data_IF_685548533570
#
_entry.id   IF_685548533570
#
_cell.length_a   1.000
_cell.length_b   1.000
_cell.length_c   1.000
_cell.angle_alpha   90.00
_cell.angle_beta   90.00
_cell.angle_gamma   90.00
#
_symmetry.space_group_name_H-M   'P 1'
#
loop_
_entity.id
_entity.type
_entity.pdbx_description
1 polymer ?
#
# COMPACT_ATOMS: atom_id res chain seq x y z
N UNK A 1 9.77 -3.59 13.57
CA UNK A 1 10.78 -2.60 13.17
C UNK A 1 11.20 -3.40 11.85
N UNK A 2 11.43 -2.42 11.26
CA UNK A 2 11.68 -2.63 9.65
C UNK A 2 13.01 -2.28 9.86
N UNK A 3 13.52 -2.85 9.08
CA UNK A 3 15.03 -2.44 8.96
C UNK A 3 15.37 -1.64 7.88
N UNK A 4 15.81 -0.18 7.44
CA UNK A 4 15.66 0.59 6.38
C UNK A 4 16.94 0.59 5.54
N UNK A 5 16.90 0.10 4.71
CA UNK A 5 17.68 0.18 4.04
C UNK A 5 17.70 1.19 3.05
N UNK A 6 18.19 2.64 3.28
CA UNK A 6 18.37 4.17 2.07
C UNK A 6 19.29 3.75 1.25
N UNK A 7 18.75 3.56 -0.35
CA UNK A 7 19.35 4.23 -1.01
C UNK A 7 19.43 5.57 -1.43
N UNK A 8 20.74 6.22 -2.17
CA UNK A 8 20.81 7.85 -2.24
C UNK A 8 19.48 8.74 -2.56
N UNK A 9 18.26 8.26 -3.09
CA UNK A 9 17.07 9.01 -3.59
C UNK A 9 16.19 8.85 -2.81
N UNK A 10 16.10 8.03 -1.68
CA UNK A 10 15.11 7.93 -0.49
C UNK A 10 13.97 7.22 -0.82
N UNK A 11 14.17 6.39 -1.90
CA UNK A 11 13.71 4.85 -2.34
C UNK A 11 13.74 4.02 -0.90
N UNK A 12 12.60 3.48 -0.57
CA UNK A 12 12.46 2.92 0.89
C UNK A 12 11.83 1.26 0.48
N UNK A 13 12.72 0.14 -0.37
CA UNK A 13 12.58 -1.21 -0.16
C UNK A 13 12.75 -1.62 1.07
N UNK A 14 11.91 -2.50 1.39
CA UNK A 14 11.79 -3.04 2.87
C UNK A 14 12.96 -4.22 2.47
N UNK A 15 13.77 -4.67 3.49
CA UNK A 15 14.82 -5.59 3.44
C UNK A 15 14.51 -7.11 3.30
N UNK A 16 13.40 -7.36 2.97
CA UNK A 16 13.38 -8.82 2.09
C UNK A 16 12.39 -8.67 1.23
N UNK A 17 12.03 -7.02 0.01
CA UNK A 17 11.66 -7.06 -0.42
C UNK A 17 11.97 -6.61 -2.24
N UNK A 18 11.44 -6.49 -3.00
CA UNK A 18 12.38 -6.31 -4.81
C UNK A 18 11.70 -5.43 -5.34
N UNK A 19 12.37 -4.63 -5.89
CA UNK A 19 11.75 -3.80 -7.15
C UNK A 19 11.43 -4.81 -8.40
N UNK A 20 10.43 -4.83 -8.73
CA UNK A 20 10.09 -5.92 -9.90
C UNK A 20 11.27 -6.28 -11.39
N UNK A 21 11.74 -4.71 -11.69
CA UNK A 21 12.02 -4.92 -13.01
C UNK A 21 13.33 -3.11 -12.21
N UNK A 22 14.08 -2.91 -13.40
CA UNK A 22 15.42 -1.95 -13.33
C UNK A 22 14.85 -0.86 -13.37
N UNK A 23 13.58 -0.89 -14.32
CA UNK A 23 13.18 0.38 -15.34
C UNK A 23 11.61 1.04 -13.90
N UNK A 24 11.80 0.84 -12.85
CA UNK A 24 10.86 1.16 -11.48
C UNK A 24 10.82 2.49 -11.76
N UNK A 25 11.74 2.77 -11.07
CA UNK A 25 12.30 4.42 -10.59
C UNK A 25 11.81 5.19 -12.19
N UNK A 26 12.29 4.68 -12.79
CA UNK A 26 11.97 5.01 -14.15
C UNK A 26 10.54 5.40 -14.26
N UNK A 27 9.84 4.89 -14.07
CA UNK A 27 8.42 4.60 -14.12
C UNK A 27 7.28 5.62 -13.41
N UNK A 28 7.94 5.11 -12.36
CA UNK A 28 7.49 6.26 -11.08
C UNK A 28 8.03 7.51 -11.26
N UNK A 29 8.80 8.23 -11.78
CA UNK A 29 9.78 9.90 -11.88
C UNK A 29 8.78 10.13 -13.10
N UNK A 30 8.58 9.21 -14.14
CA UNK A 30 7.73 9.43 -15.02
C UNK A 30 6.31 10.40 -15.02
N UNK A 31 5.59 9.17 -13.58
CA UNK A 31 4.25 9.35 -13.34
C UNK A 31 4.61 11.00 -12.99
N UNK A 32 5.34 11.54 -12.65
CA UNK A 32 5.62 12.75 -11.49
C UNK A 32 6.30 13.98 -12.47
N UNK A 33 6.37 14.10 -13.76
CA UNK A 33 6.97 14.45 -14.62
C UNK A 33 5.60 15.45 -14.92
N UNK A 34 4.52 15.65 -14.72
CA UNK A 34 3.24 15.65 -14.10
C UNK A 34 3.38 16.75 -12.61
N UNK A 35 3.35 17.73 -12.85
CA UNK A 35 3.27 18.98 -11.98
C UNK A 35 1.86 18.73 -10.84
N UNK A 36 1.06 18.13 -11.38
CA UNK A 36 -0.54 17.62 -11.00
C UNK A 36 -0.35 16.65 -10.57
N UNK A 37 0.23 15.75 -10.67
CA UNK A 37 0.11 14.33 -9.58
C UNK A 37 1.04 14.69 -8.44
N UNK A 38 0.29 13.90 -7.38
CA UNK A 38 0.32 14.43 -6.09
C UNK A 38 0.63 12.91 -5.42
N UNK A 39 0.59 11.60 -6.32
CA UNK A 39 0.59 10.39 -5.63
C UNK A 39 0.76 9.50 -7.06
N UNK A 40 1.68 8.44 -7.37
CA UNK A 40 1.63 7.30 -8.17
C UNK A 40 1.78 5.58 -7.32
N UNK A 41 1.04 5.01 -7.88
CA UNK A 41 0.85 3.54 -6.99
C UNK A 41 0.59 2.18 -8.37
N UNK A 42 0.98 1.52 -8.01
CA UNK A 42 0.92 0.06 -9.00
C UNK A 42 0.66 -1.13 -8.61
N UNK A 43 0.38 -2.37 -8.95
CA UNK A 43 0.48 -3.45 -8.22
C UNK A 43 1.54 -3.79 -7.75
N UNK A 44 1.40 -4.74 -6.68
CA UNK A 44 2.14 -5.60 -6.09
C UNK A 44 2.53 -7.05 -6.88
N UNK A 45 3.11 -7.80 -6.73
CA UNK A 45 3.14 -9.33 -6.78
C UNK A 45 3.48 -9.53 -5.32
N UNK A 46 3.05 -10.92 -4.91
CA UNK A 46 3.81 -11.89 -3.98
C UNK A 46 4.57 -12.75 -4.64
N UNK A 47 5.78 -12.99 -3.54
CA UNK A 47 6.52 -14.00 -4.37
C UNK A 47 7.35 -14.76 -3.18
N UNK A 48 7.27 -16.05 -3.81
CA UNK A 48 7.90 -16.90 -2.80
C UNK A 48 9.38 -16.59 -2.15
N UNK A 49 9.63 -16.80 -0.87
CA UNK A 49 10.87 -16.36 0.37
C UNK A 49 11.82 -16.94 -0.55
N UNK A 50 11.56 -18.60 -0.59
CA UNK A 50 12.90 -19.19 -1.05
C UNK A 50 12.73 -19.02 -2.72
N UNK A 51 12.08 -18.54 -3.34
CA UNK A 51 12.71 -18.20 -5.41
C UNK A 51 11.25 -17.14 -5.06
N UNK A 52 11.93 -15.93 -5.19
CA UNK A 52 11.60 -14.76 -5.75
C UNK A 52 10.87 -14.66 -7.39
N UNK A 53 11.55 -15.88 -8.15
CA UNK A 53 10.47 -15.87 -9.74
C UNK A 53 9.28 -16.46 -9.40
N UNK A 54 9.17 -17.38 -8.46
CA UNK A 54 7.92 -17.71 -7.76
C UNK A 54 6.53 -16.85 -7.57
N UNK A 55 5.74 -16.43 -8.28
CA UNK A 55 5.07 -15.68 -7.85
C UNK A 55 3.79 -16.59 -7.44
N UNK A 56 3.37 -16.15 -6.12
CA UNK A 56 2.48 -16.85 -5.06
C UNK A 56 0.99 -16.16 -5.42
N UNK A 57 0.96 -14.74 -5.47
CA UNK A 57 -0.17 -14.07 -6.03
C UNK A 57 0.27 -12.68 -6.67
N UNK A 58 -0.82 -12.63 -7.59
CA UNK A 58 -0.78 -11.39 -8.35
C UNK A 58 -1.88 -10.12 -7.41
N UNK A 59 -1.58 -8.69 -6.95
CA UNK A 59 -2.17 -7.78 -6.65
C UNK A 59 -2.51 -7.12 -7.66
N UNK A 60 -3.95 -6.86 -8.19
CA UNK A 60 -4.18 -6.01 -9.17
C UNK A 60 -5.08 -4.56 -8.58
N UNK A 61 -3.94 -3.41 -8.16
CA UNK A 61 -4.69 -2.23 -7.02
C UNK A 61 -5.48 -1.77 -7.64
N UNK A 62 -5.37 -1.44 -8.91
CA UNK A 62 -6.52 -0.75 -10.13
C UNK A 62 -7.01 0.51 -9.67
N UNK A 63 -7.62 1.75 -10.17
CA UNK A 63 -7.71 3.11 -10.07
C UNK A 63 -8.30 3.20 -8.89
N UNK A 64 -7.78 4.47 -8.52
CA UNK A 64 -8.27 5.35 -7.13
C UNK A 64 -10.01 5.44 -7.27
N UNK A 65 -11.07 5.10 -6.28
CA UNK A 65 -11.84 6.30 -6.66
C UNK A 65 -12.51 6.40 -5.05
N UNK A 66 -12.90 7.35 -4.60
CA UNK A 66 -13.62 7.93 -3.13
C UNK A 66 -14.62 6.93 -2.90
N UNK A 67 -15.25 6.23 -4.01
CA UNK A 67 -16.33 5.12 -3.19
C UNK A 67 -15.52 4.02 -3.08
N UNK A 68 -14.59 3.50 -3.48
CA UNK A 68 -13.49 2.33 -3.49
C UNK A 68 -13.31 2.50 -2.43
N UNK A 69 -12.61 3.76 -1.49
CA UNK A 69 -11.74 3.73 -0.19
C UNK A 69 -12.74 3.68 0.90
N UNK A 70 -14.30 4.28 0.54
CA UNK A 70 -14.80 4.19 1.50
C UNK A 70 -15.49 2.22 1.93
N UNK A 71 -15.18 1.80 0.73
CA UNK A 71 -15.48 0.21 0.78
C UNK A 71 -14.26 -0.20 1.17
N UNK A 72 -13.60 0.03 1.71
CA UNK A 72 -11.67 -0.47 2.65
C UNK A 72 -10.72 -0.55 1.87
N UNK A 73 -10.70 -0.03 0.50
CA UNK A 73 -9.63 0.18 -0.74
C UNK A 73 -8.95 1.12 -0.38
N UNK A 74 -7.43 0.74 -0.35
CA UNK A 74 -5.75 1.02 -0.64
C UNK A 74 -5.53 0.99 -1.57
N UNK A 75 -4.22 1.60 -2.12
CA UNK A 75 -3.37 0.93 -2.46
C UNK A 75 -2.42 0.20 -1.54
N UNK A 76 -1.86 -0.98 -2.50
CA UNK A 76 -0.66 -1.41 -1.33
C UNK A 76 0.64 -0.57 -0.75
N UNK A 77 0.93 -0.48 0.65
CA UNK A 77 1.86 0.59 1.00
C UNK A 77 2.93 0.78 0.67
N UNK A 78 3.76 -0.19 0.21
CA UNK A 78 4.97 -0.61 -0.54
C UNK A 78 5.21 0.04 -2.12
N UNK A 79 3.93 0.02 -2.58
CA UNK A 79 3.78 0.15 -4.05
C UNK A 79 3.07 2.69 -4.55
N UNK A 80 3.11 2.59 -2.84
CA UNK A 80 2.90 4.00 -2.82
C UNK A 80 3.42 5.24 -2.95
N UNK A 81 4.35 6.47 -3.91
CA UNK A 81 4.86 7.09 -4.23
C UNK A 81 4.23 8.49 -3.68
N UNK A 82 4.57 9.51 -2.81
CA UNK A 82 3.71 10.94 -2.95
C UNK A 82 5.01 11.84 -3.12
N UNK A 83 4.44 13.00 -3.43
CA UNK A 83 5.10 13.80 -3.43
C UNK A 83 5.46 14.17 -1.82
N UNK A 84 6.41 15.05 -1.94
CA UNK A 84 7.27 15.46 -0.62
C UNK A 84 6.22 16.71 0.25
N UNK A 85 5.41 17.08 -0.74
CA UNK A 85 4.92 18.38 -0.57
C UNK A 85 3.28 17.86 0.45
N UNK A 86 3.19 16.62 -0.08
CA UNK A 86 1.87 15.92 0.56
C UNK A 86 2.41 15.49 2.08
N UNK A 87 3.71 14.98 2.20
CA UNK A 87 3.54 14.94 3.61
C UNK A 87 4.07 16.42 4.68
N UNK A 88 4.65 17.32 4.13
CA UNK A 88 4.33 18.39 4.68
C UNK A 88 3.24 19.06 5.00
N UNK A 89 2.21 19.02 4.24
CA UNK A 89 0.80 19.32 4.32
C UNK A 89 -0.03 18.63 5.25
N UNK A 90 0.11 17.48 5.37
CA UNK A 90 -0.56 16.25 6.11
C UNK A 90 -0.10 15.85 7.28
N UNK A 91 1.47 16.43 7.56
CA UNK A 91 2.58 15.96 8.52
C UNK A 91 2.81 14.37 8.56
N UNK A 92 3.45 13.97 8.90
CA UNK A 92 4.15 12.39 8.64
C UNK A 92 3.20 11.67 9.63
N UNK A 93 3.72 10.05 9.58
CA UNK A 93 2.72 9.04 9.98
C UNK A 93 2.56 9.23 11.65
N UNK A 94 1.57 9.17 12.07
CA UNK A 94 1.24 9.26 13.53
C UNK A 94 1.74 8.29 14.60
N UNK A 95 2.67 8.28 15.23
CA UNK A 95 3.45 7.93 16.01
C UNK A 95 2.65 7.24 17.11
N UNK A 96 1.32 7.39 17.20
CA UNK A 96 0.64 6.57 18.52
C UNK A 96 -0.26 5.27 17.72
N UNK A 97 0.46 5.18 16.57
CA UNK A 97 -0.29 4.15 15.97
C UNK A 97 0.73 2.71 16.26
N UNK A 98 1.15 1.67 16.28
CA UNK A 98 2.01 0.61 16.36
C UNK A 98 1.78 -0.08 15.56
N UNK A 99 1.05 -0.17 14.71
CA UNK A 99 0.80 -1.72 13.30
C UNK A 99 -0.12 -0.73 12.21
N UNK A 100 -0.91 0.44 12.35
CA UNK A 100 -1.74 0.77 11.47
C UNK A 100 -1.08 2.52 10.95
N UNK A 101 -0.12 2.89 11.20
CA UNK A 101 0.55 4.26 11.01
C UNK A 101 0.40 4.27 9.31
N UNK A 102 0.57 3.37 8.70
CA UNK A 102 0.50 3.32 7.27
C UNK A 102 -0.92 3.90 6.97
N UNK A 103 -1.69 2.81 7.01
CA UNK A 103 -2.80 2.74 6.95
C UNK A 103 -3.88 4.28 7.23
N UNK A 104 -3.22 4.48 8.62
CA UNK A 104 -4.59 6.11 8.47
C UNK A 104 -3.80 6.87 7.81
N UNK A 105 -2.10 7.17 7.56
CA UNK A 105 -1.42 7.95 6.53
C UNK A 105 -2.43 8.16 5.07
N UNK A 106 -1.85 6.70 4.82
CA UNK A 106 -3.09 6.54 3.50
C UNK A 106 -4.58 6.96 3.40
N UNK A 107 -5.56 7.06 4.24
CA UNK A 107 -6.72 7.31 4.81
C UNK A 107 -6.69 8.86 4.54
N UNK A 108 -5.64 9.19 4.94
CA UNK A 108 -5.65 10.81 5.61
C UNK A 108 -5.03 11.27 4.37
N UNK A 109 -4.54 10.80 3.25
CA UNK A 109 -4.27 11.10 2.05
C UNK A 109 -5.53 11.28 1.22
N UNK A 110 -5.99 9.97 0.97
CA UNK A 110 -6.73 9.52 -0.50
C UNK A 110 -8.27 10.54 0.25
N UNK A 111 -8.34 10.76 1.40
CA UNK A 111 -9.69 11.51 2.03
C UNK A 111 -9.23 13.04 1.32
N UNK A 112 -8.65 13.12 1.67
CA UNK A 112 -8.83 14.97 1.40
C UNK A 112 -7.64 14.83 -0.19
N UNK A 113 -7.54 13.67 -0.65
CA UNK A 113 -7.06 14.25 -2.11
C UNK A 113 -7.69 15.05 -3.39
N UNK A 114 -7.08 16.20 -2.83
CA UNK A 114 -7.53 17.57 -4.39
C UNK A 114 -6.91 17.35 -5.56
N UNK A 115 -5.58 16.61 -5.52
CA UNK A 115 -5.26 16.40 -6.80
C UNK A 115 -5.14 14.88 -7.27
N UNK A 116 -4.50 15.26 -8.55
CA UNK A 116 -4.33 13.61 -9.06
C UNK A 116 -3.39 12.70 -8.53
N UNK A 117 -4.10 11.37 -8.57
CA UNK A 117 -3.68 10.35 -8.06
C UNK A 117 -3.45 9.25 -9.16
N UNK A 118 -2.85 8.45 -10.14
CA UNK A 118 -1.94 7.77 -10.89
C UNK A 118 -1.77 6.69 -10.56
N UNK A 119 -2.87 5.57 -11.31
CA UNK A 119 -2.40 4.27 -11.24
C UNK A 119 -1.99 4.05 -12.30
N UNK A 120 -0.50 2.68 -12.15
CA UNK A 120 0.22 2.62 -12.87
C UNK A 120 0.09 0.97 -13.11
N UNK A 121 -0.55 0.56 -14.33
CA UNK A 121 -0.86 -0.61 -14.23
C UNK A 121 -0.43 -1.79 -14.74
N UNK A 122 1.03 -1.39 -13.91
CA UNK A 122 2.35 -2.58 -13.92
C UNK A 122 2.61 -2.92 -12.63
N UNK A 123 3.32 -4.14 -12.50
CA UNK A 123 3.82 -4.77 -11.57
C UNK A 123 5.26 -4.08 -11.26
N UNK A 124 5.23 -3.35 -10.12
CA UNK A 124 6.89 -2.22 -10.00
C UNK A 124 7.39 -2.79 -8.47
N UNK A 125 6.52 -3.96 -7.74
CA UNK A 125 6.99 -4.22 -6.35
C UNK A 125 7.00 -5.76 -6.22
N UNK A 126 7.51 -6.32 -5.83
CA UNK A 126 7.10 -7.75 -5.46
C UNK A 126 7.89 -7.84 -3.69
N UNK A 127 6.34 -8.13 -3.08
CA UNK A 127 6.42 -8.75 -1.74
C UNK A 127 7.04 -9.91 -1.60
N UNK A 128 8.23 -10.18 -0.66
CA UNK A 128 8.29 -11.96 0.14
C UNK A 128 6.97 -12.56 0.76
N UNK A 129 7.04 -13.52 0.60
CA UNK A 129 5.61 -14.37 1.67
C UNK A 129 6.53 -14.86 2.82
N UNK A 130 7.24 -15.01 3.80
CA UNK A 130 8.09 -15.16 4.23
C UNK A 130 8.37 -15.24 5.90
N UNK A 131 7.29 -14.06 6.17
CA UNK A 131 6.99 -13.72 8.08
C UNK A 131 6.62 -14.41 8.89
N UNK A 132 7.24 -15.79 9.50
CA UNK A 132 6.42 -16.38 10.67
C UNK A 132 5.71 -15.01 11.45
N UNK A 133 4.64 -14.40 10.98
CA UNK A 133 4.29 -13.57 11.95
C UNK A 133 2.40 -13.50 11.91
N UNK A 134 1.95 -14.90 11.61
CA UNK A 134 0.41 -14.65 12.21
C UNK A 134 0.01 -16.32 12.93
N UNK A 135 0.43 -15.59 13.95
CA UNK A 135 -0.37 -16.51 15.22
C UNK A 135 -0.84 -15.75 16.33
N UNK A 136 -0.34 -15.11 16.48
CA UNK A 136 -0.87 -14.11 17.63
C UNK A 136 -2.16 -13.08 17.97
N UNK A 137 -3.30 -14.01 18.22
CA UNK A 137 -4.66 -13.33 18.07
C UNK A 137 -4.50 -11.94 19.02
N UNK A 138 -3.89 -11.33 19.76
CA UNK A 138 -3.13 -9.84 20.19
C UNK A 138 -3.38 -8.97 18.85
N UNK A 139 -2.03 -9.34 18.21
CA UNK A 139 -1.70 -8.36 17.16
C UNK A 139 -3.02 -8.36 16.14
N UNK A 140 -3.36 -9.56 16.19
CA UNK A 140 -4.63 -9.31 15.21
C UNK A 140 -5.99 -8.09 15.70
N UNK A 141 -6.08 -8.48 17.44
CA UNK A 141 -7.04 -7.55 17.92
C UNK A 141 -6.56 -6.07 17.81
N UNK A 142 -5.28 -6.07 18.17
CA UNK A 142 -4.26 -4.29 18.36
C UNK A 142 -4.77 -3.70 16.94
N UNK A 143 -4.23 -4.56 15.27
CA UNK A 143 -4.41 -4.24 14.18
C UNK A 143 -5.77 -3.73 13.81
N UNK A 144 -6.66 -4.56 14.25
CA UNK A 144 -7.87 -4.42 14.40
C UNK A 144 -9.01 -3.14 15.04
N UNK A 145 -8.15 -2.55 16.30
CA UNK A 145 -8.90 -1.69 17.19
C UNK A 145 -8.16 -0.35 16.49
N UNK A 146 -6.22 -0.39 15.80
CA UNK A 146 -5.76 0.18 14.55
C UNK A 146 -6.41 1.25 13.70
N UNK A 147 -7.09 -0.14 12.96
CA UNK A 147 -7.63 0.28 11.57
C UNK A 147 -8.95 0.96 11.63
N UNK A 148 -9.49 0.35 12.75
CA UNK A 148 -10.93 1.13 13.13
C UNK A 148 -10.80 2.66 13.61
N UNK A 149 -10.01 2.70 14.69
CA UNK A 149 -9.03 4.11 14.82
C UNK A 149 -9.16 5.12 13.76
N UNK A 150 -8.60 4.58 12.82
CA UNK A 150 -7.46 5.21 11.37
C UNK A 150 -8.80 5.19 10.56
N UNK A 151 -10.00 4.36 10.53
CA UNK A 151 -11.50 4.84 9.49
C UNK A 151 -12.11 5.81 10.47
N UNK A 152 -12.32 5.95 11.77
CA UNK A 152 -13.11 6.91 12.45
C UNK A 152 -12.45 8.45 12.23
N UNK A 153 -11.00 8.35 12.17
CA UNK A 153 -10.46 9.53 12.42
C UNK A 153 -10.70 10.37 11.14
N UNK A 154 -10.25 9.48 10.05
CA UNK A 154 -10.46 9.97 8.63
C UNK A 154 -11.97 10.15 8.43
N UNK A 155 -12.75 9.79 8.82
CA UNK A 155 -14.41 9.70 8.70
C UNK A 155 -14.52 8.82 7.03
N UNK A 156 -13.61 7.98 6.86
CA UNK A 156 -13.72 7.17 5.56
C UNK A 156 -14.96 5.89 5.67
N UNK A 157 -15.83 5.88 5.80
CA UNK A 157 -17.01 4.75 5.78
C UNK A 157 -17.16 4.48 7.41
N UNK A 158 -17.39 3.22 7.58
CA UNK A 158 -18.14 2.61 8.81
C UNK A 158 -17.64 1.29 8.86
N UNK A 159 -18.29 0.51 9.94
CA UNK A 159 -18.18 -0.90 10.17
C UNK A 159 -18.48 -1.92 9.09
N UNK A 160 -19.08 -1.56 7.91
CA UNK A 160 -18.69 -2.24 6.59
C UNK A 160 -17.55 -2.30 5.90
N UNK A 161 -16.89 -1.17 5.84
CA UNK A 161 -15.13 -0.49 5.69
C UNK A 161 -14.63 -1.62 6.31
N UNK A 162 -14.48 -1.79 7.37
CA UNK A 162 -13.39 -3.14 8.27
C UNK A 162 -13.84 -4.59 7.77
N UNK A 163 -14.85 -4.84 7.51
CA UNK A 163 -15.57 -5.68 6.63
C UNK A 163 -14.77 -6.11 5.34
N UNK A 164 -15.51 -5.37 4.76
CA UNK A 164 -14.77 -5.09 3.32
C UNK A 164 -13.87 -4.94 2.84
N UNK A 165 -12.50 -4.74 3.56
CA UNK A 165 -11.46 -4.50 3.35
C UNK A 165 -10.50 -5.90 3.98
N UNK A 166 -11.31 -6.30 4.81
CA UNK A 166 -10.86 -7.94 5.09
C UNK A 166 -11.21 -8.86 3.71
N UNK A 167 -12.64 -9.05 3.15
CA UNK A 167 -13.13 -10.03 2.15
C UNK A 167 -12.73 -9.58 1.45
N UNK A 168 -12.29 -8.00 0.64
CA UNK A 168 -11.97 -7.95 -0.53
C UNK A 168 -10.73 -8.38 -1.02
N UNK A 169 -9.51 -8.95 0.08
CA UNK A 169 -8.34 -9.49 0.21
C UNK A 169 -8.47 -10.84 -0.11
N UNK A 170 -9.73 -12.02 -0.15
CA UNK A 170 -10.11 -13.25 -0.08
C UNK A 170 -10.05 -13.72 -1.42
N UNK A 171 -10.88 -12.94 -2.52
CA UNK A 171 -11.05 -12.93 -3.90
C UNK A 171 -9.41 -12.80 -4.56
N UNK A 172 -8.34 -12.26 -4.00
CA UNK A 172 -7.48 -12.36 -4.81
C UNK A 172 -6.51 -13.43 -4.84
N UNK A 173 -6.94 -14.55 -4.44
CA UNK A 173 -5.97 -16.16 -4.44
C UNK A 173 -6.69 -16.39 -5.72
N UNK A 174 -7.47 -15.74 -7.13
CA UNK A 174 -7.68 -16.18 -8.39
C UNK A 174 -6.29 -16.37 -9.14
N UNK A 175 -5.71 -17.29 -9.12
CA UNK A 175 -4.32 -17.40 -10.63
C UNK A 175 -5.10 -16.97 -11.91
N UNK A 176 -4.31 -15.52 -12.54
CA UNK A 176 -5.22 -15.24 -13.80
C UNK A 176 -4.29 -16.29 -14.49
N UNK A 177 -4.55 -17.56 -14.94
CA UNK A 177 -3.59 -18.04 -16.32
C UNK A 177 -3.47 -17.50 -17.29
N UNK A 178 -1.82 -17.55 -17.72
CA UNK A 178 -0.73 -16.84 -18.45
C UNK A 178 -2.14 -17.06 -20.07
N UNK A 179 -2.29 -16.09 -20.73
CA UNK A 179 -2.17 -15.96 -22.15
C UNK A 179 -1.06 -15.83 -22.69
#
# INVERSE_FOLDING_TARGET
MARVATTASGDIVHSDDLLAHQDVLSRVAGAFEDPQVEAAFSNPDYVSQADTTKVVRHWATGPYSAAKLRRGWMPAHPTLYLRRSVYVRLGGFDTSFRIAADYDFILRYFSQATSRSVYIPEVLYKMRLGGVSNRNLARIREKMGEDWRAIRGNKVGGVMTIVSKNFSKLGQFVERQKG
#
